data_IF_558125161702
#
_entry.id   IF_558125161702
#
_cell.length_a   1.000
_cell.length_b   1.000
_cell.length_c   1.000
_cell.angle_alpha   90.00
_cell.angle_beta   90.00
_cell.angle_gamma   90.00
#
_symmetry.space_group_name_H-M   'P 1'
#
loop_
_entity.id
_entity.type
_entity.pdbx_description
1 polymer ?
#
# COMPACT_ATOMS: atom_id res chain seq x y z
N UNK A 1 -19.54 22.24 12.95
CA UNK A 1 -18.88 22.91 11.65
C UNK A 1 -18.37 21.83 11.11
N UNK A 2 -18.63 21.90 9.69
CA UNK A 2 -17.96 20.93 8.79
C UNK A 2 -16.61 21.82 9.02
N UNK A 3 -15.15 21.06 8.94
CA UNK A 3 -13.76 21.62 8.04
C UNK A 3 -13.64 21.47 6.99
N UNK A 4 -12.91 22.55 6.40
CA UNK A 4 -12.44 22.95 5.41
C UNK A 4 -12.17 21.85 4.72
N UNK A 5 -11.61 20.54 5.03
CA UNK A 5 -11.13 19.68 3.92
C UNK A 5 -12.44 18.46 3.67
N UNK A 6 -13.61 18.73 4.08
CA UNK A 6 -14.68 17.82 4.44
C UNK A 6 -14.93 17.64 2.95
N UNK A 7 -14.73 15.95 2.54
CA UNK A 7 -15.04 15.57 1.26
C UNK A 7 -14.22 16.37 0.49
N UNK A 8 -12.77 16.57 0.73
CA UNK A 8 -11.61 17.28 0.14
C UNK A 8 -10.75 16.03 -0.60
N UNK A 9 -10.56 14.65 0.07
CA UNK A 9 -10.01 13.67 -0.58
C UNK A 9 -10.65 12.48 -0.66
N UNK A 10 -9.95 11.93 -1.74
CA UNK A 10 -10.19 10.74 -1.95
C UNK A 10 -8.92 9.38 -0.53
N UNK A 11 -9.56 8.94 0.37
CA UNK A 11 -8.80 7.65 0.91
C UNK A 11 -8.86 6.33 0.38
N UNK A 12 -6.94 6.34 0.10
CA UNK A 12 -6.97 5.02 -0.37
C UNK A 12 -6.13 4.41 1.27
N UNK A 13 -7.12 3.20 1.83
CA UNK A 13 -6.71 2.70 3.04
C UNK A 13 -5.80 1.17 3.01
N UNK A 14 -4.45 1.20 3.18
CA UNK A 14 -3.70 -0.13 2.97
C UNK A 14 -3.63 -0.81 4.89
N UNK A 15 -3.94 -1.76 5.15
CA UNK A 15 -4.17 -2.76 6.26
C UNK A 15 -3.35 -4.15 6.30
N UNK A 16 -2.24 -3.91 6.52
CA UNK A 16 -1.09 -5.24 6.64
C UNK A 16 -1.81 -5.94 8.13
N UNK A 17 -2.43 -6.00 8.41
CA UNK A 17 -3.06 -7.12 9.63
C UNK A 17 -3.08 -8.06 8.80
N UNK A 18 -2.23 -9.42 9.75
CA UNK A 18 -2.74 -10.91 9.18
C UNK A 18 -1.68 -11.11 8.44
N UNK A 19 -0.86 -10.71 7.37
CA UNK A 19 0.28 -11.05 6.22
C UNK A 19 0.96 -12.10 7.05
N UNK A 20 0.92 -13.26 6.12
CA UNK A 20 1.11 -14.45 5.82
C UNK A 20 3.31 -14.15 6.14
N UNK A 21 3.89 -14.45 7.10
CA UNK A 21 5.32 -14.38 7.50
C UNK A 21 6.06 -15.39 7.23
N UNK A 22 4.96 -17.21 7.30
CA UNK A 22 5.86 -18.39 7.60
C UNK A 22 7.01 -18.96 6.26
N UNK A 23 6.88 -17.87 4.98
CA UNK A 23 8.12 -17.96 4.01
C UNK A 23 7.90 -16.80 2.99
N UNK A 24 8.95 -16.17 2.62
CA UNK A 24 9.32 -15.45 1.27
C UNK A 24 8.04 -15.43 0.45
N UNK A 25 7.13 -16.92 -0.20
CA UNK A 25 6.63 -16.45 -0.82
C UNK A 25 4.93 -16.52 -0.84
N UNK A 26 4.70 -16.40 0.21
CA UNK A 26 3.49 -16.45 1.22
C UNK A 26 3.11 -15.36 1.37
N UNK A 27 4.55 -14.41 2.00
CA UNK A 27 4.65 -13.11 2.21
C UNK A 27 4.35 -12.21 1.45
N UNK A 28 5.43 -12.62 0.23
CA UNK A 28 4.94 -11.58 -1.48
C UNK A 28 3.74 -11.63 -1.54
N UNK A 29 2.98 -13.32 -1.92
CA UNK A 29 1.72 -13.14 -2.20
C UNK A 29 0.51 -12.59 -1.19
N UNK A 30 0.85 -12.59 0.14
CA UNK A 30 -0.33 -11.88 0.91
C UNK A 30 -0.19 -10.57 1.09
N UNK A 31 0.79 -10.10 0.91
CA UNK A 31 0.88 -8.27 0.88
C UNK A 31 0.94 -7.74 -0.03
N UNK A 32 0.84 -8.44 -1.81
CA UNK A 32 0.52 -8.23 -3.23
C UNK A 32 -1.14 -8.01 -2.65
N UNK A 33 -1.45 -9.10 -2.33
CA UNK A 33 -3.19 -9.32 -2.34
C UNK A 33 -3.60 -8.30 -1.57
N UNK A 34 -2.98 -7.80 -0.16
CA UNK A 34 -3.31 -6.74 0.61
C UNK A 34 -3.27 -5.33 -0.23
N UNK A 35 -2.31 -4.91 -1.07
CA UNK A 35 -2.48 -3.94 -2.00
C UNK A 35 -3.47 -3.77 -3.38
N UNK A 36 -3.35 -4.97 -4.06
CA UNK A 36 -4.39 -5.18 -4.96
C UNK A 36 -5.80 -5.01 -4.40
N UNK A 37 -5.91 -5.84 -3.00
CA UNK A 37 -7.83 -5.48 -2.15
C UNK A 37 -8.08 -3.99 -2.28
N UNK A 38 -6.69 -3.31 -1.75
CA UNK A 38 -7.07 -1.95 -0.81
C UNK A 38 -6.99 -1.07 -2.32
N UNK A 39 -6.45 -0.95 -3.60
CA UNK A 39 -6.69 -0.30 -4.95
C UNK A 39 -7.69 -0.78 -5.49
N UNK A 40 -8.67 -2.30 -5.58
CA UNK A 40 -9.50 -2.08 -5.77
C UNK A 40 -10.75 -1.34 -5.04
N UNK A 41 -11.11 -2.03 -3.62
CA UNK A 41 -11.63 -1.09 -2.80
C UNK A 41 -11.60 0.69 -3.51
N UNK A 42 -10.68 1.04 -2.97
CA UNK A 42 -10.75 2.48 -3.36
C UNK A 42 -11.36 2.99 -4.45
N UNK A 43 -10.91 2.18 -6.12
CA UNK A 43 -11.11 2.82 -6.99
C UNK A 43 -13.11 2.26 -7.43
N UNK A 44 -13.24 1.18 -6.02
CA UNK A 44 -14.97 0.86 -6.48
C UNK A 44 -15.95 1.91 -5.40
N UNK A 45 -15.22 2.36 -4.54
CA UNK A 45 -15.40 3.61 -3.25
C UNK A 45 -15.55 4.96 -4.06
N UNK A 46 -14.83 5.30 -5.00
CA UNK A 46 -15.04 6.11 -5.85
C UNK A 46 -14.71 6.66 -7.44
N UNK A 47 -15.71 5.50 -7.41
CA UNK A 47 -15.75 4.28 -8.94
C UNK A 47 -16.78 6.12 -10.09
N UNK A 48 -17.36 6.95 -8.72
CA UNK A 48 -17.81 8.14 -9.63
C UNK A 48 -16.88 8.99 -10.09
N UNK A 49 -15.80 9.11 -9.84
CA UNK A 49 -14.73 10.06 -10.03
C UNK A 49 -13.74 9.31 -11.02
N UNK A 50 -13.78 8.21 -10.82
CA UNK A 50 -12.73 7.76 -12.08
C UNK A 50 -13.66 7.56 -13.42
N UNK A 51 -13.00 8.11 -14.47
CA UNK A 51 -13.34 7.88 -15.49
C UNK A 51 -12.69 5.68 -15.97
N UNK A 52 -13.82 4.98 -16.57
CA UNK A 52 -13.55 3.50 -16.49
C UNK A 52 -13.56 3.16 -15.58
N UNK A 53 -14.00 3.33 -14.15
CA UNK A 53 -13.84 2.73 -13.17
C UNK A 53 -14.10 1.34 -13.20
N UNK A 54 -15.10 0.44 -13.74
CA UNK A 54 -15.23 -0.82 -14.01
C UNK A 54 -14.40 -1.51 -14.72
N UNK A 55 -13.58 -1.09 -15.67
CA UNK A 55 -13.01 -1.50 -16.89
C UNK A 55 -11.12 -1.82 -15.54
N UNK A 56 -11.28 -0.41 -15.04
CA UNK A 56 -10.07 -0.68 -14.31
C UNK A 56 -10.39 -1.70 -13.06
N UNK A 57 -11.30 -2.04 -12.46
CA UNK A 57 -11.12 -2.84 -11.71
C UNK A 57 -11.30 -4.65 -12.07
N UNK A 58 -11.81 -4.60 -13.31
CA UNK A 58 -11.47 -6.08 -14.28
C UNK A 58 -10.17 -6.35 -14.25
N UNK A 59 -9.19 -5.32 -14.78
CA UNK A 59 -8.04 -5.34 -15.03
C UNK A 59 -7.11 -5.62 -13.53
N UNK A 60 -7.60 -5.17 -12.29
CA UNK A 60 -7.05 -5.71 -11.71
C UNK A 60 -7.30 -7.17 -10.84
N UNK A 61 -6.13 -8.06 -11.84
CA UNK A 61 -6.24 -9.58 -11.24
C UNK A 61 -5.23 -10.00 -10.13
N UNK A 62 -5.70 -10.83 -9.83
CA UNK A 62 -4.66 -11.37 -8.45
C UNK A 62 -3.44 -11.19 -8.93
N UNK A 63 -3.10 -11.74 -10.07
CA UNK A 63 -1.88 -11.55 -11.19
C UNK A 63 -1.18 -10.36 -11.24
N UNK A 64 -2.22 -9.33 -11.18
CA UNK A 64 -1.40 -8.13 -11.43
C UNK A 64 -0.37 -7.24 -10.18
N UNK A 65 0.50 -6.76 -11.61
CA UNK A 65 1.85 -6.42 -10.69
C UNK A 65 1.33 -5.46 -9.27
N UNK A 66 1.56 -5.51 -8.11
CA UNK A 66 0.72 -5.17 -7.13
C UNK A 66 1.14 -3.65 -7.01
N UNK A 67 2.45 -3.27 -7.25
CA UNK A 67 2.91 -2.00 -7.47
C UNK A 67 2.49 -0.88 -8.56
N UNK A 68 2.42 -2.12 -9.55
CA UNK A 68 1.40 -0.85 -10.86
C UNK A 68 0.21 -0.53 -10.64
N UNK A 69 -0.66 -1.46 -9.99
CA UNK A 69 -1.85 -1.18 -9.43
C UNK A 69 -2.49 0.12 -8.83
N UNK A 70 -0.92 0.65 -7.46
CA UNK A 70 -0.61 1.71 -7.29
C UNK A 70 -0.73 2.70 -8.11
N UNK A 71 0.28 2.68 -8.71
CA UNK A 71 0.86 3.42 -9.83
C UNK A 71 -0.65 3.91 -10.79
N UNK A 72 -0.83 2.75 -11.35
CA UNK A 72 -2.19 3.01 -12.05
C UNK A 72 -3.36 4.17 -11.35
N UNK A 73 -3.46 3.75 -10.43
CA UNK A 73 -4.59 4.47 -9.29
C UNK A 73 -4.08 5.79 -9.23
N UNK A 74 -3.22 6.39 -9.44
CA UNK A 74 -1.97 7.35 -8.94
C UNK A 74 -2.34 8.39 -10.28
N UNK A 75 -2.03 7.76 -11.32
CA UNK A 75 -1.99 8.33 -12.46
C UNK A 75 -3.36 8.42 -13.28
N UNK A 76 -4.26 7.73 -12.94
CA UNK A 76 -5.70 7.94 -13.02
C UNK A 76 -6.54 9.28 -12.18
N UNK A 77 -5.85 8.98 -10.26
CA UNK A 77 -5.83 10.11 -9.84
C UNK A 77 -5.87 11.72 -10.70
N UNK A 78 -4.56 11.59 -10.66
CA UNK A 78 -4.03 12.80 -11.50
C UNK A 78 -4.57 13.52 -13.07
N UNK A 79 -5.26 12.30 -13.24
CA UNK A 79 -6.15 12.59 -14.88
C UNK A 79 -7.36 13.05 -14.04
N UNK A 80 -7.97 12.86 -13.43
CA UNK A 80 -9.00 13.03 -12.41
C UNK A 80 -9.64 14.54 -11.68
N UNK A 81 -8.13 15.17 -11.83
CA UNK A 81 -7.89 16.13 -10.42
C UNK A 81 -8.55 15.79 -9.23
N UNK A 82 -7.94 14.23 -8.65
CA UNK A 82 -8.14 13.66 -7.58
C UNK A 82 -7.40 14.12 -6.71
N UNK A 83 -7.05 14.49 -5.42
CA UNK A 83 -6.49 14.28 -4.33
C UNK A 83 -6.95 13.44 -3.45
N UNK A 84 -5.35 12.42 -2.71
CA UNK A 84 -5.81 11.24 -2.35
C UNK A 84 -5.23 11.13 -0.98
N UNK A 85 -5.45 10.88 -0.18
CA UNK A 85 -5.35 11.06 1.48
C UNK A 85 -4.74 9.36 1.48
N UNK A 86 -3.66 9.19 1.94
CA UNK A 86 -3.38 7.63 1.62
C UNK A 86 -2.91 7.40 3.50
N UNK A 87 -3.38 5.97 4.29
CA UNK A 87 -3.92 5.55 5.20
C UNK A 87 -3.40 4.01 4.96
N UNK A 88 -2.52 3.96 6.47
CA UNK A 88 -1.38 2.98 6.38
C UNK A 88 -1.74 1.97 7.58
N UNK A 89 -1.86 1.10 8.07
CA UNK A 89 -2.97 0.26 8.82
C UNK A 89 -1.96 -0.61 9.08
N UNK A 90 -1.85 -0.82 10.32
CA UNK A 90 -0.64 -2.07 10.87
C UNK A 90 1.36 -1.94 10.14
N UNK A 91 1.29 -1.00 9.58
CA UNK A 91 2.78 -1.15 8.94
C UNK A 91 3.88 -2.17 9.07
N UNK A 92 3.86 -2.20 10.74
CA UNK A 92 5.11 -3.03 11.56
C UNK A 92 4.58 -4.17 11.67
N UNK A 93 3.50 -5.24 11.52
CA UNK A 93 2.91 -6.19 12.21
C UNK A 93 3.37 -7.26 11.72
N UNK A 94 4.33 -7.21 10.35
CA UNK A 94 4.97 -8.33 9.78
C UNK A 94 6.14 -8.48 10.20
N UNK A 95 6.57 -7.36 10.18
CA UNK A 95 7.89 -6.94 10.47
C UNK A 95 8.34 -7.39 12.38
N UNK A 96 7.84 -7.11 12.75
CA UNK A 96 7.82 -7.69 14.27
C UNK A 96 7.24 -9.55 14.31
N UNK A 97 6.33 -9.82 13.50
CA UNK A 97 6.36 -11.31 13.12
C UNK A 97 7.74 -11.88 12.82
N UNK A 98 8.51 -11.51 11.55
CA UNK A 98 9.39 -12.26 11.33
C UNK A 98 10.79 -11.48 12.04
N UNK A 99 10.40 -10.15 13.11
CA UNK A 99 11.92 -10.46 14.03
C UNK A 99 11.71 -11.13 15.35
N UNK A 100 10.25 -11.26 15.68
CA UNK A 100 9.92 -12.30 16.76
C UNK A 100 10.37 -14.07 16.32
N UNK A 101 10.10 -14.26 15.10
CA UNK A 101 10.65 -15.60 14.55
C UNK A 101 12.24 -15.87 15.37
N UNK A 102 12.98 -14.95 15.35
CA UNK A 102 14.72 -15.30 16.49
C UNK A 102 15.26 -16.02 15.52
N UNK A 103 14.72 -16.68 13.97
CA UNK A 103 15.95 -17.57 13.48
C UNK A 103 16.85 -16.18 12.38
N UNK A 104 17.42 -16.61 11.91
CA UNK A 104 18.60 -15.85 10.61
C UNK A 104 17.99 -16.72 9.62
N UNK A 105 16.75 -17.24 9.27
CA UNK A 105 15.63 -17.40 8.01
C UNK A 105 15.01 -15.74 8.28
N UNK A 106 14.35 -15.68 9.75
CA UNK A 106 13.41 -14.66 9.75
C UNK A 106 14.09 -13.12 9.06
N UNK A 107 15.38 -13.26 10.23
CA UNK A 107 16.05 -11.80 9.54
C UNK A 107 16.79 -11.67 8.32
N UNK A 108 16.94 -12.86 7.65
CA UNK A 108 17.30 -12.72 6.34
C UNK A 108 16.07 -12.52 5.12
N UNK A 109 14.46 -12.96 5.72
CA UNK A 109 13.40 -12.41 4.74
C UNK A 109 13.29 -11.76 4.90
N UNK A 110 13.26 -10.42 6.30
CA UNK A 110 12.99 -9.15 7.12
C UNK A 110 14.08 -8.16 5.62
N UNK A 111 15.64 -8.76 5.85
CA UNK A 111 16.44 -7.81 5.27
C UNK A 111 15.99 -8.03 3.31
N UNK A 112 15.73 -9.29 2.80
CA UNK A 112 15.17 -9.03 1.46
C UNK A 112 14.05 -8.35 1.23
N UNK A 113 13.44 -8.46 1.85
CA UNK A 113 12.11 -7.16 1.97
C UNK A 113 12.07 -6.21 1.78
N UNK A 114 12.70 -5.56 3.07
CA UNK A 114 12.96 -3.98 3.21
C UNK A 114 14.14 -3.48 2.67
N UNK A 115 15.00 -4.38 2.16
CA UNK A 115 16.27 -3.71 1.48
C UNK A 115 16.06 -3.92 0.12
N UNK A 116 17.19 -2.96 -0.87
CA UNK A 116 17.57 -2.68 -1.98
C UNK A 116 16.63 -3.96 -2.91
N UNK A 117 15.49 -3.60 -3.92
CA UNK A 117 14.70 -4.17 -4.55
C UNK A 117 13.40 -5.06 -3.98
N UNK A 118 12.90 -4.57 -2.75
CA UNK A 118 12.25 -5.37 -1.90
C UNK A 118 11.09 -4.91 -2.24
N UNK A 119 9.38 -5.68 -2.14
CA UNK A 119 8.72 -5.50 -2.58
C UNK A 119 7.68 -3.96 -1.65
N UNK A 120 8.29 -4.25 -0.22
CA UNK A 120 7.99 -3.13 1.07
C UNK A 120 8.72 -1.78 0.36
N UNK A 121 9.65 -1.70 0.05
CA UNK A 121 10.62 -0.65 -0.48
C UNK A 121 10.06 -0.30 -1.71
N UNK A 122 9.36 -0.72 -2.48
CA UNK A 122 9.07 -0.01 -3.86
C UNK A 122 7.79 0.12 -3.39
N UNK A 123 6.62 -0.40 -2.37
CA UNK A 123 5.41 0.01 -1.76
C UNK A 123 5.76 1.54 -1.55
N UNK A 124 6.61 1.39 -0.59
CA UNK A 124 6.80 3.38 0.14
C UNK A 124 7.49 3.84 -0.89
N UNK A 125 8.05 3.69 -1.78
CA UNK A 125 8.78 4.76 -2.77
C UNK A 125 7.91 5.10 -4.20
N UNK A 126 6.91 4.18 -4.37
CA UNK A 126 5.72 4.66 -5.14
C UNK A 126 4.71 5.57 -4.45
N UNK A 127 4.76 5.42 -3.11
CA UNK A 127 3.73 6.13 -2.38
C UNK A 127 4.39 7.51 -2.18
N UNK A 128 6.07 7.77 -2.35
CA UNK A 128 6.56 8.88 -1.80
C UNK A 128 6.87 9.55 -3.41
N UNK A 129 6.70 9.15 -4.25
CA UNK A 129 6.69 9.27 -5.79
C UNK A 129 5.38 10.14 -6.11
N UNK A 130 4.22 9.23 -5.60
CA UNK A 130 2.75 10.29 -5.62
C UNK A 130 2.70 11.46 -4.88
N UNK A 131 3.32 11.44 -3.75
CA UNK A 131 3.45 13.45 -3.52
C UNK A 131 3.61 14.05 -3.90
N UNK A 132 4.81 14.30 -4.80
CA UNK A 132 4.76 14.95 -5.91
C UNK A 132 3.78 15.58 -6.70
N UNK A 133 2.79 14.62 -7.02
CA UNK A 133 1.61 15.09 -8.06
C UNK A 133 0.26 14.68 -6.85
N UNK A 134 -0.28 13.97 -6.54
CA UNK A 134 -2.17 13.47 -5.96
C UNK A 134 -1.95 13.09 -4.67
N UNK A 135 -1.03 12.39 -4.28
CA UNK A 135 -1.22 12.15 -2.79
C UNK A 135 -1.03 13.55 -1.96
N UNK A 136 -1.62 13.80 -1.41
CA UNK A 136 -1.85 15.11 -0.64
C UNK A 136 -1.19 14.38 1.02
N UNK A 137 -1.64 13.67 1.52
CA UNK A 137 -0.83 12.94 2.82
C UNK A 137 -1.38 11.66 2.92
N UNK A 138 -0.17 11.61 4.04
CA UNK A 138 0.21 9.80 4.03
C UNK A 138 0.10 10.03 5.72
N UNK A 139 -0.77 8.88 6.33
CA UNK A 139 -0.69 8.49 7.74
C UNK A 139 -0.56 7.20 7.92
N UNK A 140 0.54 6.98 8.96
CA UNK A 140 0.71 5.75 9.56
C UNK A 140 0.22 5.36 10.67
N UNK A 141 -0.14 4.48 10.82
CA UNK A 141 -0.39 3.71 12.13
C UNK A 141 0.25 2.05 12.53
N UNK A 142 1.41 2.19 13.67
CA UNK A 142 2.04 0.71 13.93
C UNK A 142 1.95 1.03 15.20
N UNK A 143 2.61 0.03 16.01
CA UNK A 143 3.21 -0.03 17.25
C UNK A 143 4.60 -0.05 17.03
N UNK A 144 5.37 -0.54 16.51
CA UNK A 144 6.67 0.22 16.81
C UNK A 144 7.64 0.79 15.65
N UNK A 145 8.21 1.62 15.53
CA UNK A 145 9.00 2.49 14.54
C UNK A 145 9.95 1.74 13.81
N UNK A 146 10.17 0.03 14.12
CA UNK A 146 11.54 -0.73 13.38
C UNK A 146 11.55 -0.76 11.84
N UNK A 147 10.62 0.05 11.26
CA UNK A 147 10.42 -0.45 9.10
C UNK A 147 10.63 1.26 9.11
N UNK A 148 10.50 2.44 9.88
CA UNK A 148 10.86 3.37 9.45
C UNK A 148 12.19 3.96 9.53
N UNK A 149 13.24 3.56 9.80
CA UNK A 149 14.40 3.60 10.32
C UNK A 149 15.08 3.06 9.48
N UNK A 150 14.27 1.89 8.68
CA UNK A 150 15.33 1.05 7.53
C UNK A 150 15.00 1.37 6.22
N UNK A 151 13.73 2.60 5.94
CA UNK A 151 13.26 2.86 4.58
C UNK A 151 13.89 3.69 4.09
#
# INVERSE_FOLDING_TARGET
>A
HPTPNKNAYAVLKFDFSGIDTSNEDRFRTSFSGKIQKAVRQFVALYRNLFPNADSFIQQLTEESPSIQSIQDAIDKAELADIKIFVIIDEYDHFANDLIAMGSQLGKNVYHNMVHANGLVRDFYEILKTGTKTVIDRIFITGISPVMLDDL
#
